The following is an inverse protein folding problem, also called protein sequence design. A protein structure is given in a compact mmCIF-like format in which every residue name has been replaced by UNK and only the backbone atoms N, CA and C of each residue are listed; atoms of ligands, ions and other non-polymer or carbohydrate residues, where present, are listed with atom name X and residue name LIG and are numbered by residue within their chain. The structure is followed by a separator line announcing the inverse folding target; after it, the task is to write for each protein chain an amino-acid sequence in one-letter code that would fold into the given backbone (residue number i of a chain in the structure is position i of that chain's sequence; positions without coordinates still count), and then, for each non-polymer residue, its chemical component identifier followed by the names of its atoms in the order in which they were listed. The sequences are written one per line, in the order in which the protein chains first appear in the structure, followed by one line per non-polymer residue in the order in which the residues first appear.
data_IF_007914899116
#
_entry.id   IF_007914899116
#
_cell.length_a   1.000
_cell.length_b   1.000
_cell.length_c   1.000
_cell.angle_alpha   90.00
_cell.angle_beta   90.00
_cell.angle_gamma   90.00
#
_symmetry.space_group_name_H-M   'P 1'
#
loop_
_entity.id
_entity.type
_entity.pdbx_description
1 polymer ?
#
# COMPACT_ATOMS: atom_id res chain seq x y z
N UNK A 1 -8.77 7.88 10.26
CA UNK A 1 -9.21 6.72 10.10
C UNK A 1 -9.73 6.67 9.04
N UNK A 2 -9.20 6.31 8.04
CA UNK A 2 -9.39 6.12 6.76
C UNK A 2 -10.17 4.78 6.04
N UNK A 3 -11.41 5.22 6.09
CA UNK A 3 -12.86 4.32 5.96
C UNK A 3 -12.46 3.62 4.44
N UNK A 4 -11.57 3.54 3.82
CA UNK A 4 -11.42 3.11 2.59
C UNK A 4 -11.13 1.80 1.81
N UNK A 5 -10.46 0.95 3.24
CA UNK A 5 -10.26 -0.10 3.22
C UNK A 5 -11.56 -1.25 4.08
N UNK A 6 -12.82 -0.38 4.57
CA UNK A 6 -14.08 -0.71 5.21
C UNK A 6 -14.34 -1.50 4.13
N UNK A 7 -14.67 -1.73 3.16
CA UNK A 7 -15.17 -2.38 2.39
C UNK A 7 -14.88 -3.97 1.85
N UNK A 8 -13.35 -4.22 2.29
CA UNK A 8 -12.58 -5.09 2.17
C UNK A 8 -13.34 -6.36 3.26
N UNK A 9 -14.02 -5.59 4.47
CA UNK A 9 -14.65 -6.64 5.85
C UNK A 9 -15.99 -6.94 5.59
N UNK A 10 -16.71 -5.75 4.46
CA UNK A 10 -17.93 -5.99 3.63
C UNK A 10 -17.78 -7.71 2.94
N UNK A 11 -16.88 -7.42 1.88
CA UNK A 11 -16.80 -8.24 1.06
C UNK A 11 -16.19 -9.34 1.58
N UNK A 12 -14.97 -9.27 2.54
CA UNK A 12 -14.77 -10.50 3.11
C UNK A 12 -15.94 -11.61 3.99
N UNK A 13 -17.05 -10.57 4.68
CA UNK A 13 -18.01 -11.27 5.36
C UNK A 13 -18.81 -11.71 4.04
N UNK A 14 -19.20 -11.16 2.95
CA UNK A 14 -19.71 -11.80 1.50
C UNK A 14 -19.08 -13.01 1.53
N UNK A 15 -17.94 -13.21 1.34
CA UNK A 15 -17.34 -14.60 0.85
C UNK A 15 -17.57 -15.14 1.61
N UNK A 16 -17.21 -15.17 3.48
CA UNK A 16 -17.70 -15.81 4.42
C UNK A 16 -19.05 -16.54 4.17
N UNK A 17 -20.15 -15.65 3.87
CA UNK A 17 -21.69 -16.34 3.80
C UNK A 17 -21.80 -17.37 2.63
N UNK A 18 -20.94 -16.61 1.27
CA UNK A 18 -20.88 -17.85 -0.04
C UNK A 18 -20.22 -18.70 -0.23
N UNK A 19 -19.26 -18.77 1.04
CA UNK A 19 -18.47 -20.14 1.15
C UNK A 19 -18.54 -20.40 2.66
N UNK A 20 -19.94 -20.64 2.81
CA UNK A 20 -20.30 -21.87 4.12
C UNK A 20 -19.23 -22.52 4.85
N UNK A 21 -18.51 -22.59 5.89
CA UNK A 21 -17.31 -23.12 6.36
C UNK A 21 -15.93 -22.73 6.34
N UNK A 22 -15.75 -21.51 5.41
CA UNK A 22 -14.70 -20.43 5.19
C UNK A 22 -14.37 -20.86 6.77
N UNK A 23 -12.78 -21.28 6.87
CA UNK A 23 -12.36 -21.33 8.04
C UNK A 23 -11.38 -19.51 8.61
N UNK A 24 -11.62 -19.17 9.68
CA UNK A 24 -10.41 -18.37 9.65
C UNK A 24 -9.52 -18.04 9.05
N UNK A 25 -8.34 -18.85 8.66
CA UNK A 25 -7.06 -18.59 7.58
C UNK A 25 -7.85 -18.70 6.45
N UNK A 26 -8.77 -18.97 6.14
CA UNK A 26 -8.98 -18.56 4.65
C UNK A 26 -9.63 -17.34 4.56
N UNK A 27 -10.24 -16.87 5.37
CA UNK A 27 -10.99 -15.26 5.21
C UNK A 27 -9.82 -14.16 5.22
N UNK A 28 -8.49 -14.58 6.44
CA UNK A 28 -7.57 -13.80 6.51
C UNK A 28 -6.69 -14.10 5.35
N UNK A 29 -6.88 -15.25 4.54
CA UNK A 29 -5.95 -15.31 2.98
C UNK A 29 -6.43 -14.39 1.89
N UNK A 30 -7.80 -14.27 2.00
CA UNK A 30 -8.55 -13.72 0.83
C UNK A 30 -8.70 -12.34 1.16
N UNK A 31 -9.21 -11.68 2.43
CA UNK A 31 -8.67 -10.32 2.97
C UNK A 31 -7.57 -9.76 2.36
N UNK A 32 -6.03 -10.70 3.03
CA UNK A 32 -5.21 -10.00 2.37
C UNK A 32 -5.07 -9.57 1.42
N UNK A 33 -5.49 -10.73 0.09
CA UNK A 33 -5.28 -10.99 -1.41
C UNK A 33 -5.84 -9.96 -1.65
N UNK A 34 -6.90 -9.38 -1.09
CA UNK A 34 -8.15 -8.64 -1.77
C UNK A 34 -7.17 -7.29 -1.83
N UNK A 35 -6.42 -6.73 -0.30
CA UNK A 35 -6.10 -5.62 0.04
C UNK A 35 -4.89 -5.40 -0.72
N UNK A 36 -3.44 -6.39 -0.77
CA UNK A 36 -2.68 -6.34 -1.83
C UNK A 36 -3.06 -6.16 -3.27
N UNK A 37 -3.92 -7.03 -3.96
CA UNK A 37 -4.54 -6.54 -4.88
C UNK A 37 -5.45 -4.92 -4.80
N UNK A 38 -6.13 -4.61 -4.27
CA UNK A 38 -5.95 -2.99 -4.12
C UNK A 38 -4.82 -2.20 -4.28
N UNK A 39 -4.02 -2.44 -3.12
CA UNK A 39 -2.83 -1.29 -3.10
C UNK A 39 -2.58 -1.29 -5.00
N UNK A 40 -2.00 -3.00 -4.99
CA UNK A 40 -1.27 -2.70 -6.46
C UNK A 40 -1.72 -2.17 -7.30
N UNK A 41 -3.39 -2.42 -7.65
CA UNK A 41 -3.68 -1.34 -8.70
C UNK A 41 -4.16 0.16 -8.12
N UNK A 42 -4.10 0.62 -7.12
CA UNK A 42 -3.92 1.75 -6.63
C UNK A 42 -2.70 2.25 -7.24
N UNK A 43 -1.56 1.54 -7.02
CA UNK A 43 0.08 2.58 -7.26
C UNK A 43 0.00 2.16 -8.67
N UNK A 44 -0.38 1.23 -9.57
CA UNK A 44 -0.45 1.15 -10.96
C UNK A 44 -1.01 2.65 -11.40
N UNK A 45 -2.11 2.33 -11.11
CA UNK A 45 -2.82 3.66 -11.31
C UNK A 45 -2.68 5.22 -11.16
N UNK A 46 -1.35 5.46 -10.09
CA UNK A 46 -0.82 6.70 -9.40
C UNK A 46 0.42 6.31 -10.33
N UNK A 47 1.25 5.34 -11.14
CA UNK A 47 2.43 5.30 -11.64
C UNK A 47 1.84 5.79 -13.09
N UNK A 48 0.40 5.19 -13.96
CA UNK A 48 0.16 5.81 -15.01
C UNK A 48 -0.23 7.54 -15.07
N UNK A 49 -0.36 8.27 -14.48
CA UNK A 49 -0.68 9.70 -14.24
C UNK A 49 0.53 10.31 -15.24
N UNK A 50 0.22 10.94 -16.05
CA UNK A 50 1.34 11.78 -16.71
C UNK A 50 1.73 13.20 -16.23
N UNK A 51 1.12 13.35 -15.00
CA UNK A 51 1.19 15.14 -14.70
C UNK A 51 1.12 14.26 -12.79
N UNK A 52 2.18 13.67 -12.34
CA UNK A 52 2.72 13.23 -10.87
C UNK A 52 2.63 14.26 -9.91
N UNK A 53 1.76 14.35 -8.76
CA UNK A 53 1.93 15.64 -7.88
C UNK A 53 3.20 15.24 -6.73
N UNK A 54 3.29 16.55 -6.05
CA UNK A 54 4.90 15.96 -4.97
C UNK A 54 3.97 14.81 -4.31
N UNK A 55 3.02 14.48 -3.65
CA UNK A 55 2.41 13.46 -3.02
C UNK A 55 2.23 12.06 -3.58
N UNK A 56 1.71 12.63 -5.08
CA UNK A 56 1.94 11.28 -5.66
C UNK A 56 3.22 10.61 -5.69
N UNK A 57 4.42 11.47 -6.10
CA UNK A 57 5.82 11.29 -6.15
C UNK A 57 5.96 10.14 -4.86
N UNK A 58 5.85 11.01 -3.52
CA UNK A 58 6.20 9.93 -1.86
C UNK A 58 5.26 9.12 -2.18
N UNK A 59 4.10 8.42 -2.59
CA UNK A 59 3.50 7.49 -2.64
C UNK A 59 4.29 6.62 -3.74
N UNK A 60 4.74 6.78 -4.29
CA UNK A 60 5.23 5.90 -5.50
C UNK A 60 6.90 5.38 -4.85
N UNK A 61 7.71 6.28 -3.91
CA UNK A 61 8.95 6.39 -4.13
C UNK A 61 8.39 5.09 -2.71
N UNK A 62 7.37 5.48 -1.76
CA UNK A 62 7.64 4.34 -0.33
C UNK A 62 6.76 3.38 -1.15
N UNK A 63 6.31 3.23 -1.79
CA UNK A 63 5.53 2.10 -2.33
C UNK A 63 6.99 1.24 -3.50
N UNK A 64 7.67 1.72 -4.18
CA UNK A 64 8.48 1.21 -4.60
C UNK A 64 9.67 0.51 -3.48
N UNK A 65 10.16 1.37 -2.67
CA UNK A 65 10.94 1.11 -1.72
C UNK A 65 9.93 0.17 -0.47
N UNK A 66 8.53 -0.25 -0.46
CA UNK A 66 7.56 -1.48 -0.25
C UNK A 66 8.26 -2.48 -0.57
N UNK A 67 8.08 -2.40 -2.09
CA UNK A 67 8.35 -3.90 -3.20
C UNK A 67 9.25 -4.67 -2.75
N UNK A 68 10.09 -3.59 -2.24
CA UNK A 68 11.99 -4.18 -1.90
C UNK A 68 11.83 -5.19 -0.48
N UNK A 69 11.11 -4.84 0.05
CA UNK A 69 10.90 -5.74 0.95
C UNK A 69 9.64 -6.47 1.58
N UNK A 70 8.72 -6.78 0.30
CA UNK A 70 7.90 -7.20 0.15
C UNK A 70 8.16 -8.59 -1.08
N UNK A 71 9.49 -8.25 -1.76
CA UNK A 71 9.94 -9.46 -2.64
C UNK A 71 10.27 -10.73 -2.33
N UNK A 72 8.82 -11.65 -1.94
CA UNK A 72 9.18 -13.06 -2.04
C UNK A 72 9.78 -12.82 -3.76
N UNK A 73 9.67 -13.98 -4.81
CA UNK A 73 10.46 -13.58 -5.86
C UNK A 73 9.16 -13.54 -7.26
N UNK A 74 7.79 -13.74 -6.34
CA UNK A 74 6.69 -13.56 -7.11
C UNK A 74 6.13 -12.30 -7.09
N UNK A 75 7.22 -11.12 -6.88
CA UNK A 75 6.43 -9.83 -7.32
C UNK A 75 7.28 -9.30 -8.22
N UNK A 76 8.61 -8.89 -8.44
CA UNK A 76 9.76 -8.92 -9.38
C UNK A 76 8.89 -9.60 -11.39
N UNK A 77 7.98 -10.80 -11.28
CA UNK A 77 7.21 -11.04 -12.19
C UNK A 77 6.07 -10.35 -12.15
N UNK A 78 5.68 -9.38 -11.20
CA UNK A 78 4.61 -8.46 -11.08
C UNK A 78 4.27 -7.72 -12.31
N UNK A 79 5.24 -7.16 -12.61
CA UNK A 79 4.42 -5.75 -13.59
C UNK A 79 4.89 -6.82 -15.12
N UNK A 80 5.49 -7.47 -15.31
CA UNK A 80 5.54 -8.68 -16.60
C UNK A 80 4.25 -9.76 -16.02
N UNK A 81 3.57 -10.05 -15.61
CA UNK A 81 2.24 -10.95 -14.56
C UNK A 81 1.22 -9.58 -14.71
N UNK A 82 1.74 -8.08 -14.63
CA UNK A 82 0.33 -7.47 -15.16
C UNK A 82 -0.07 -7.77 -16.75
N UNK A 83 0.72 -8.54 -17.66
CA UNK A 83 0.02 -9.09 -18.68
C UNK A 83 -0.31 -10.15 -18.82
N UNK A 84 -0.09 -11.36 -17.76
CA UNK A 84 -0.38 -12.50 -17.45
C UNK A 84 -1.56 -12.77 -16.41
N UNK A 85 -2.10 -11.80 -15.53
CA UNK A 85 -3.24 -11.73 -14.80
C UNK A 85 -4.22 -12.75 -14.57
N UNK A 86 -3.98 -13.73 -14.85
CA UNK A 86 -5.05 -15.06 -14.38
C UNK A 86 -5.61 -14.74 -12.79
N UNK A 87 -5.11 -13.88 -12.08
CA UNK A 87 -5.16 -13.91 -10.34
C UNK A 87 -6.29 -12.74 -10.35
N UNK A 88 -6.65 -12.18 -10.91
CA UNK A 88 -7.80 -10.76 -10.96
C UNK A 88 -8.92 -11.33 -11.97
N UNK A 89 -9.12 -12.61 -12.20
CA UNK A 89 -10.04 -12.41 -12.57
C UNK A 89 -10.84 -14.05 -12.16
N UNK A 90 -10.16 -14.31 -10.76
CA UNK A 90 -10.91 -15.02 -9.89
C UNK A 90 -11.53 -14.66 -8.93
N UNK A 91 -11.37 -12.91 -9.01
CA UNK A 91 -12.34 -12.36 -8.50
C UNK A 91 -14.15 -12.50 -8.45
N UNK A 92 -15.09 -11.95 -7.60
CA UNK A 92 -16.19 -11.77 -8.11
C UNK A 92 -16.43 -10.56 -8.36
N UNK A 93 -18.04 -10.49 -8.96
CA UNK A 93 -18.36 -9.16 -9.10
C UNK A 93 -18.11 -7.92 -8.86
N UNK A 94 -18.19 -7.93 -7.29
CA UNK A 94 -17.91 -7.05 -6.54
C UNK A 94 -16.53 -6.27 -6.23
N UNK A 95 -16.18 -7.21 -5.83
CA UNK A 95 -14.21 -7.46 -5.93
C UNK A 95 -13.83 -6.63 -6.84
N UNK A 96 -14.05 -7.28 -8.28
CA UNK A 96 -13.57 -6.12 -9.46
C UNK A 96 -14.12 -5.04 -9.52
N UNK A 97 -15.63 -5.27 -8.99
CA UNK A 97 -16.06 -3.32 -8.95
C UNK A 97 -15.19 -2.37 -8.73
N UNK A 98 -14.91 -3.27 -7.21
CA UNK A 98 -13.97 -2.28 -6.00
C UNK A 98 -12.88 -1.89 -6.77
N UNK A 99 -12.30 -2.99 -7.15
CA UNK A 99 -10.81 -2.60 -7.67
C UNK A 99 -10.99 -1.27 -8.82
N UNK A 100 -11.92 -1.50 -9.86
CA UNK A 100 -12.19 -0.21 -10.46
C UNK A 100 -12.63 0.94 -10.24
N UNK A 101 -13.26 0.88 -9.15
CA UNK A 101 -13.60 2.10 -8.80
C UNK A 101 -12.46 3.27 -7.72
N UNK A 102 -11.91 1.82 -6.94
CA UNK A 102 -10.83 2.64 -6.11
C UNK A 102 -9.80 3.06 -7.25
N UNK A 103 -9.31 2.70 -8.25
CA UNK A 103 -8.32 3.12 -9.56
C UNK A 103 -9.25 4.23 -10.24
N UNK A 104 -10.68 4.01 -10.47
CA UNK A 104 -11.42 5.62 -11.24
C UNK A 104 -10.83 7.00 -10.30
N UNK A 105 -11.00 6.60 -8.75
CA UNK A 105 -10.84 7.63 -7.68
C UNK A 105 -9.35 8.09 -7.21
N UNK A 106 -8.41 7.01 -7.47
CA UNK A 106 -6.64 7.05 -7.51
C UNK A 106 -6.44 8.49 -8.61
N UNK A 107 -6.77 8.29 -9.71
CA UNK A 107 -6.54 9.07 -11.13
C UNK A 107 -7.96 10.30 -10.70
N UNK A 108 -9.22 10.25 -10.83
CA UNK A 108 -9.72 11.47 -10.64
C UNK A 108 -9.02 12.85 -9.47
N UNK A 109 -7.97 13.19 -9.30
CA UNK A 109 -7.29 13.94 -8.10
C UNK A 109 -7.36 15.24 -8.75
N UNK A 110 -7.24 15.74 -10.63
CA UNK A 110 -6.86 16.63 -11.09
C UNK A 110 -8.45 16.85 -11.89
N UNK A 111 -9.59 16.07 -11.68
CA UNK A 111 -10.73 15.93 -12.56
C UNK A 111 -10.55 16.25 -13.84
N UNK A 112 -9.31 15.73 -14.57
CA UNK A 112 -9.16 15.69 -15.80
C UNK A 112 -8.42 14.14 -16.07
N UNK A 113 -9.52 13.14 -16.82
CA UNK A 113 -9.11 12.28 -17.43
C UNK A 113 -8.12 12.81 -18.61
N UNK A 114 -7.18 11.96 -18.71
CA UNK A 114 -5.74 12.02 -19.58
C UNK A 114 -5.95 11.33 -20.22
N UNK A 115 -5.23 11.01 -21.51
CA UNK A 115 -5.55 9.33 -22.80
C UNK A 115 -4.62 8.58 -22.27
N UNK A 116 -3.82 8.78 -20.90
CA UNK A 116 -2.81 7.98 -20.75
C UNK A 116 -3.63 7.23 -19.62
N UNK A 117 -4.14 7.54 -18.58
CA UNK A 117 -5.15 7.49 -17.61
C UNK A 117 -6.00 6.52 -18.15
N UNK A 118 -6.45 7.19 -19.03
CA UNK A 118 -7.98 6.45 -19.79
C UNK A 118 -7.73 5.33 -20.05
N UNK A 119 -6.24 4.82 -21.17
CA UNK A 119 -5.48 3.81 -21.29
C UNK A 119 -5.61 3.10 -20.74
N UNK A 120 -5.32 3.57 -19.38
CA UNK A 120 -4.38 2.35 -18.17
C UNK A 120 -6.14 1.48 -17.76
N UNK A 121 -6.96 3.05 -17.71
CA UNK A 121 -8.38 1.96 -17.17
C UNK A 121 -9.16 1.08 -18.09
N UNK A 122 -9.04 1.12 -19.25
CA UNK A 122 -9.66 0.42 -20.24
C UNK A 122 -8.52 -0.97 -20.66
N UNK A 123 -7.31 -0.91 -20.49
CA UNK A 123 -6.62 -1.91 -20.15
C UNK A 123 -7.13 -3.21 -18.73
N UNK A 124 -7.00 -2.09 -17.10
CA UNK A 124 -7.54 -2.57 -16.19
C UNK A 124 -8.84 -3.11 -16.58
N UNK A 125 -9.52 -2.97 -17.15
CA UNK A 125 -11.49 -3.22 -17.64
C UNK A 125 -11.53 -4.09 -18.12
N UNK A 126 -10.58 -4.62 -19.12
CA UNK A 126 -10.78 -5.79 -19.95
C UNK A 126 -10.14 -6.78 -19.16
N UNK A 127 -8.75 -6.42 -18.53
CA UNK A 127 -8.73 -7.50 -16.77
C UNK A 127 -9.24 -8.45 -15.90
N UNK A 128 -10.95 -7.16 -15.62
CA UNK A 128 -11.40 -6.98 -14.49
C UNK A 128 -12.94 -7.63 -15.44
N UNK A 129 -12.53 -8.23 -16.78
CA UNK A 129 -13.58 -8.79 -17.60
C UNK A 129 -15.33 -7.72 -18.03
N UNK A 130 -14.77 -6.43 -17.51
CA UNK A 130 -15.46 -5.42 -17.92
C UNK A 130 -15.40 -4.61 -19.28
N UNK A 131 -16.50 -4.72 -19.66
CA UNK A 131 -17.01 -4.00 -21.02
C UNK A 131 -16.63 -2.17 -20.93
N UNK A 132 -16.13 -1.87 -22.24
CA UNK A 132 -16.15 -0.42 -22.18
C UNK A 132 -17.27 0.28 -21.65
N UNK A 133 -18.35 0.26 -22.03
CA UNK A 133 -19.48 0.71 -21.39
C UNK A 133 -19.73 0.56 -19.64
N UNK A 134 -19.10 -0.16 -19.24
CA UNK A 134 -19.50 -1.00 -17.82
C UNK A 134 -18.09 0.45 -17.37
N UNK A 135 -16.87 0.81 -17.76
CA UNK A 135 -15.53 1.34 -17.84
C UNK A 135 -16.77 3.02 -17.44
N UNK A 136 -16.94 3.09 -18.96
CA UNK A 136 -17.94 4.69 -18.81
C UNK A 136 -18.66 5.22 -17.77
N UNK A 137 -19.52 3.86 -17.77
CA UNK A 137 -20.70 4.17 -16.61
C UNK A 137 -20.09 4.54 -15.05
N UNK A 138 -19.04 3.70 -15.18
CA UNK A 138 -18.44 3.76 -13.47
C UNK A 138 -17.93 5.44 -13.39
N UNK A 139 -16.98 5.53 -14.54
CA UNK A 139 -16.32 7.03 -14.71
C UNK A 139 -17.58 7.99 -14.17
N UNK A 140 -18.63 8.24 -15.57
CA UNK A 140 -19.64 9.19 -14.90
C UNK A 140 -20.12 8.85 -13.88
N UNK A 141 -20.45 7.78 -13.24
CA UNK A 141 -21.13 8.09 -11.76
C UNK A 141 -20.03 8.33 -10.66
N UNK A 142 -19.04 8.49 -10.91
CA UNK A 142 -18.13 9.06 -9.87
C UNK A 142 -17.90 10.13 -10.20
N UNK A 143 -17.76 11.04 -11.88
CA UNK A 143 -17.99 13.05 -12.30
C UNK A 143 -19.30 13.31 -11.23
N UNK A 144 -20.29 12.38 -11.08
CA UNK A 144 -21.87 12.50 -11.07
C UNK A 144 -21.34 13.04 -9.56
N UNK A 145 -20.81 11.70 -9.23
CA UNK A 145 -20.72 11.96 -7.04
C UNK A 145 -19.95 12.02 -7.02
N UNK A 146 -19.32 13.09 -7.20
CA UNK A 146 -17.89 14.31 -7.10
C UNK A 146 -18.31 15.20 -7.34
N UNK A 147 -18.88 15.42 -8.37
CA UNK A 147 -20.25 16.93 -8.68
C UNK A 147 -20.94 17.30 -7.49
N UNK A 148 -22.19 16.01 -7.05
CA UNK A 148 -23.18 16.41 -6.18
C UNK A 148 -22.32 16.43 -4.49
N UNK A 149 -21.58 16.01 -4.72
CA UNK A 149 -20.83 15.76 -3.43
C UNK A 149 -19.80 16.98 -2.57
N UNK A 150 -19.25 17.54 -3.53
CA UNK A 150 -17.70 18.09 -3.26
C UNK A 150 -18.13 18.96 -1.89
N UNK A 151 -18.90 19.42 -2.08
CA UNK A 151 -18.96 20.40 -0.68
C UNK A 151 -18.76 19.75 0.60
N UNK A 152 -19.30 18.57 0.65
CA UNK A 152 -20.21 17.86 1.97
C UNK A 152 -19.11 16.68 1.87
N UNK A 153 -18.00 16.37 0.72
CA UNK A 153 -17.13 14.99 1.29
C UNK A 153 -16.08 15.80 1.43
N UNK A 154 -14.85 16.26 2.23
CA UNK A 154 -13.48 16.60 2.64
C UNK A 154 -12.73 15.65 1.37
N UNK A 155 -12.83 14.57 0.93
CA UNK A 155 -12.35 13.49 0.10
C UNK A 155 -12.06 14.33 -1.09
N UNK A 156 -12.64 14.89 -1.35
CA UNK A 156 -12.98 15.38 -3.22
C UNK A 156 -12.54 17.55 -2.94
N UNK A 157 -12.06 17.74 -1.72
CA UNK A 157 -11.64 18.78 -1.76
C UNK A 157 -9.86 18.52 -1.69
N UNK A 158 -9.38 17.54 -1.63
CA UNK A 158 -7.82 17.67 -1.64
C UNK A 158 -7.68 16.60 -2.80
N UNK A 159 -6.01 16.37 -3.03
CA UNK A 159 -5.62 16.54 -3.96
C UNK A 159 -5.18 14.88 -3.67
N UNK A 160 -6.43 13.87 -4.01
CA UNK A 160 -6.65 12.50 -4.47
C UNK A 160 -7.51 11.78 -2.98
N UNK A 161 -8.34 10.88 -2.54
CA UNK A 161 -8.48 10.17 -1.85
C UNK A 161 -7.03 9.20 -1.22
N UNK A 162 -6.54 8.66 -2.14
CA UNK A 162 -5.58 7.57 -2.08
C UNK A 162 -4.29 8.59 -1.09
N UNK A 163 -3.83 9.71 -1.75
CA UNK A 163 -2.74 10.49 -0.94
C UNK A 163 -3.32 10.96 1.00
N UNK A 164 -4.33 11.27 0.85
CA UNK A 164 -5.19 11.02 2.16
C UNK A 164 -5.11 9.79 2.74
N UNK A 165 -4.98 8.45 2.26
CA UNK A 165 -5.13 7.15 3.62
C UNK A 165 -3.67 7.13 3.46
N UNK A 166 -2.85 7.41 2.43
CA UNK A 166 -1.11 7.32 2.85
C UNK A 166 -0.90 8.04 3.57
N UNK A 167 -1.37 9.66 3.79
CA UNK A 167 -0.74 10.35 4.43
C UNK A 167 -1.16 9.95 6.15
N UNK A 168 -2.94 10.21 6.09
CA UNK A 168 -2.97 9.53 7.28
C UNK A 168 -2.43 8.39 7.77
N UNK A 169 -2.10 6.87 7.33
CA UNK A 169 -1.58 5.80 7.57
C UNK A 169 -0.32 6.15 7.84
N UNK A 170 0.37 6.57 6.99
CA UNK A 170 1.88 7.16 7.59
C UNK A 170 1.84 8.26 8.60
N UNK A 171 0.83 9.00 9.07
CA UNK A 171 1.07 9.90 10.33
C UNK A 171 1.04 8.68 11.78
N UNK A 172 -0.07 7.91 10.86
CA UNK A 172 -0.66 7.18 12.31
C UNK A 172 0.96 5.98 13.01
N UNK A 173 0.99 5.57 11.82
CA UNK A 173 2.06 4.46 12.11
C UNK A 173 3.49 5.53 12.48
N UNK A 174 3.63 6.21 12.07
CA UNK A 174 4.69 7.42 12.94
C UNK A 174 4.79 7.29 14.21
N UNK A 175 3.16 8.14 14.72
CA UNK A 175 2.96 8.23 15.96
C UNK A 175 2.92 6.99 16.57
N UNK A 176 2.82 5.94 16.52
CA UNK A 176 2.89 4.51 17.06
C UNK A 176 4.49 4.39 17.55
N UNK A 177 4.89 3.78 16.19
CA UNK A 177 6.64 3.98 16.60
C UNK A 177 7.07 4.74 17.51
N UNK A 178 6.68 6.33 17.20
CA UNK A 178 7.24 7.42 18.26
C UNK A 178 6.76 6.86 19.84
N UNK A 179 5.56 6.69 20.00
CA UNK A 179 5.04 6.23 20.89
C UNK A 179 5.81 4.79 21.82
N UNK A 180 6.01 3.99 20.96
CA UNK A 180 6.54 2.49 21.61
C UNK A 180 7.95 2.64 21.13
N UNK A 181 8.80 3.97 21.35
CA UNK A 181 10.07 4.13 20.50
C UNK A 181 11.40 2.94 21.53
N UNK A 182 10.79 3.34 22.84
CA UNK A 182 11.64 2.64 24.42
C UNK A 182 11.86 0.93 24.06
N UNK A 183 10.63 0.30 23.92
CA UNK A 183 10.36 -0.97 23.49
C UNK A 183 10.95 -1.37 22.55
N UNK A 184 10.73 -0.27 21.21
CA UNK A 184 11.30 -1.14 19.89
C UNK A 184 12.90 -0.77 20.10
N UNK A 185 13.38 0.02 20.42
CA UNK A 185 15.32 0.02 20.77
C UNK A 185 15.14 -1.08 21.75
N UNK A 186 14.67 -1.04 22.28
CA UNK A 186 15.28 -2.29 23.46
C UNK A 186 15.15 -3.83 22.81
N UNK A 187 14.03 -3.94 22.04
CA UNK A 187 13.98 -5.13 20.86
C UNK A 187 14.88 -5.30 19.94
N UNK A 188 15.43 -3.88 19.37
CA UNK A 188 16.23 -3.83 18.02
C UNK A 188 17.69 -4.25 18.78
N UNK A 189 18.27 -3.57 19.82
CA UNK A 189 19.39 -3.72 20.94
C UNK A 189 19.12 -5.91 21.00
N UNK A 190 17.80 -6.37 21.42
CA UNK A 190 18.71 -7.95 21.48
C UNK A 190 18.33 -8.50 19.64
N UNK A 191 18.33 -7.96 18.75
CA UNK A 191 18.90 -8.51 17.26
C UNK A 191 19.60 -7.93 16.93
N UNK A 192 20.84 -8.06 17.50
CA UNK A 192 22.15 -7.87 16.48
C UNK A 192 22.23 -7.74 15.01
N UNK A 193 21.95 -9.07 14.47
CA UNK A 193 22.04 -8.36 12.95
C UNK A 193 21.42 -7.80 12.21
N UNK A 194 19.96 -7.83 12.35
CA UNK A 194 19.04 -6.55 12.49
C UNK A 194 19.50 -5.10 12.32
N UNK A 195 20.26 -5.07 13.25
CA UNK A 195 20.55 -3.54 13.57
C UNK A 195 21.63 -3.14 12.80
N UNK A 196 22.62 -4.40 12.25
CA UNK A 196 23.51 -4.17 11.59
C UNK A 196 23.79 -3.83 10.18
N UNK A 197 21.99 -4.81 9.73
CA UNK A 197 21.74 -4.49 8.66
C UNK A 197 21.10 -3.35 8.12
N UNK A 198 20.11 -2.87 9.02
CA UNK A 198 19.76 -1.70 9.12
C UNK A 198 20.57 -1.14 9.04
N UNK A 199 22.06 -0.55 9.78
CA UNK A 199 23.17 0.36 9.50
C UNK A 199 23.39 0.49 7.76
N UNK A 200 23.53 -1.12 7.32
CA UNK A 200 24.33 -0.97 6.28
C UNK A 200 23.04 -0.52 5.06
N UNK A 201 21.84 -0.77 5.47
CA UNK A 201 20.84 -0.17 3.99
C UNK A 201 21.01 1.71 4.37
N UNK A 202 22.03 2.01 5.25
CA UNK A 202 21.28 3.65 5.31
C UNK A 202 23.14 4.05 4.09
N UNK A 203 23.88 2.76 3.72
CA UNK A 203 25.55 3.23 3.14
C UNK A 203 25.56 2.45 1.58
N UNK A 204 24.71 1.49 1.82
CA UNK A 204 24.56 0.81 0.79
C UNK A 204 23.05 -0.15 0.09
N UNK A 205 22.59 -0.44 -0.91
CA UNK A 205 21.59 -1.04 -1.28
C UNK A 205 21.91 -2.68 -0.74
N UNK A 206 20.68 -3.30 0.26
CA UNK A 206 20.99 -4.59 0.87
C UNK A 206 20.42 -5.54 -0.11
N UNK A 207 21.28 -6.66 -0.14
CA UNK A 207 20.84 -8.01 -1.18
C UNK A 207 19.84 -8.84 -1.23
N UNK A 208 18.57 -9.31 -2.07
CA UNK A 208 17.93 -9.96 -2.08
C UNK A 208 17.52 -10.70 -0.52
N UNK A 209 18.51 -11.45 0.24
CA UNK A 209 18.37 -12.70 1.67
C UNK A 209 18.83 -11.82 2.09
N UNK A 210 19.33 -10.38 2.42
CA UNK A 210 19.73 -9.78 3.57
C UNK A 210 18.36 -8.42 3.79
N UNK A 211 17.54 -8.64 2.46
CA UNK A 211 15.44 -7.86 2.73
C UNK A 211 15.37 -8.51 3.34
N UNK A 212 14.91 -9.68 2.86
CA UNK A 212 14.20 -10.66 3.74
C UNK A 212 14.08 -11.01 5.06
N UNK A 213 15.46 -10.97 5.24
CA UNK A 213 15.87 -10.91 6.68
C UNK A 213 15.05 -10.08 7.65
N UNK A 214 16.10 -8.54 7.09
CA UNK A 214 15.28 -7.36 7.30
C UNK A 214 14.18 -7.55 7.98
N UNK A 215 12.72 -7.92 6.91
CA UNK A 215 11.60 -7.98 6.90
C UNK A 215 11.01 -8.94 7.69
N UNK A 216 11.72 -10.22 7.93
CA UNK A 216 11.04 -11.19 9.16
C UNK A 216 11.47 -10.48 10.42
N UNK A 217 12.86 -10.42 10.75
CA UNK A 217 13.29 -9.64 11.99
C UNK A 217 12.58 -8.30 12.36
N UNK A 218 12.25 -7.48 11.68
CA UNK A 218 11.33 -6.70 11.94
C UNK A 218 9.47 -6.60 11.70
N UNK A 219 8.75 -8.01 11.54
CA UNK A 219 7.74 -8.01 11.59
C UNK A 219 7.79 -9.02 13.11
N UNK A 220 8.60 -9.51 13.14
CA UNK A 220 8.48 -10.65 14.93
C UNK A 220 8.81 -9.47 16.06
N UNK A 221 9.94 -7.95 15.80
CA UNK A 221 9.56 -6.72 16.40
C UNK A 221 8.58 -6.43 16.76
N UNK A 222 7.35 -6.15 15.59
CA UNK A 222 6.57 -5.55 15.41
C UNK A 222 5.30 -6.39 16.06
N UNK A 223 5.09 -8.07 16.28
CA UNK A 223 4.58 -8.75 16.87
C UNK A 223 4.40 -8.52 18.42
N UNK A 224 5.88 -8.59 18.91
CA UNK A 224 6.54 -7.94 20.34
C UNK A 224 5.82 -6.83 20.66
N UNK A 225 5.48 -5.73 20.13
CA UNK A 225 4.44 -4.54 20.11
C UNK A 225 3.20 -5.07 19.82
N UNK A 226 2.17 -4.62 21.29
CA UNK A 226 0.94 -4.93 20.52
C UNK A 226 0.16 -3.95 19.87
N UNK A 227 0.78 -3.21 19.86
CA UNK A 227 0.13 -1.17 19.12
C UNK A 227 0.52 -1.30 17.64
N UNK A 228 1.48 -1.78 17.39
CA UNK A 228 2.15 -2.20 16.16
C UNK A 228 1.57 -3.36 15.52
N UNK A 229 1.41 -4.34 16.32
CA UNK A 229 0.75 -5.57 15.67
C UNK A 229 -0.93 -5.39 15.34
N UNK A 230 -0.88 -4.51 16.24
CA UNK A 230 -2.71 -3.69 15.44
C UNK A 230 -2.80 -3.56 13.86
N UNK A 231 -1.42 -2.71 12.81
CA UNK A 231 -1.54 -2.18 11.77
C UNK A 231 -0.59 -3.71 11.29
N UNK A 232 -0.10 -4.30 11.63
CA UNK A 232 -0.06 -5.61 11.03
C UNK A 232 -1.07 -6.39 10.53
N UNK A 233 -2.19 -6.18 11.05
CA UNK A 233 -3.09 -6.92 10.47
C UNK A 233 -4.32 -6.07 10.91
N UNK A 234 -5.29 -5.86 9.30
CA UNK A 234 -4.45 -5.58 8.13
C UNK A 234 -4.03 -3.95 7.72
N UNK A 235 -3.40 -4.42 6.89
CA UNK A 235 -2.59 -2.74 5.82
C UNK A 235 -0.90 -2.86 6.73
N UNK A 236 -0.46 -4.18 6.50
CA UNK A 236 0.88 -4.16 7.56
C UNK A 236 1.94 -4.12 6.20
N UNK A 237 1.13 -4.24 5.08
CA UNK A 237 2.18 -3.92 3.48
C UNK A 237 2.75 -2.52 3.60
N UNK A 238 1.84 -1.36 4.25
CA UNK A 238 2.04 -0.49 4.26
C UNK A 238 3.11 0.42 5.43
N UNK A 239 3.54 -0.74 6.11
CA UNK A 239 3.81 -0.56 7.63
C UNK A 239 5.73 -0.53 7.72
N UNK A 240 5.56 -2.03 6.84
CA UNK A 240 7.28 -2.59 7.18
C UNK A 240 8.18 -1.32 6.54
N UNK A 241 7.89 -1.16 5.19
CA UNK A 241 8.28 0.38 4.37
C UNK A 241 8.92 1.30 5.27
N UNK A 242 8.00 1.86 5.98
CA UNK A 242 7.84 3.08 6.66
C UNK A 242 8.56 2.80 8.36
N UNK A 243 9.05 1.77 8.76
CA UNK A 243 9.77 0.99 9.83
C UNK A 243 11.19 1.38 9.21
N UNK A 244 11.32 0.43 7.91
CA UNK A 244 12.52 0.53 8.10
C UNK A 244 13.57 1.91 7.29
N UNK A 245 12.52 2.93 6.67
CA UNK A 245 12.77 4.24 6.40
C UNK A 245 13.02 4.75 7.86
N UNK A 246 12.29 4.71 8.72
CA UNK A 246 12.09 5.73 10.24
C UNK A 246 12.94 4.81 11.26
N UNK A 247 13.16 3.76 11.33
CA UNK A 247 13.88 2.99 12.46
C UNK A 247 14.93 3.77 12.45
N UNK A 248 16.20 4.05 11.44
CA UNK A 248 17.65 4.22 11.10
C UNK A 248 17.23 5.81 12.27
N UNK A 249 15.96 6.79 11.76
CA UNK A 249 16.45 7.89 12.58
C UNK A 249 16.38 8.02 13.80
N UNK A 250 15.59 7.05 14.42
CA UNK A 250 15.16 6.28 15.98
C UNK A 250 16.01 6.22 16.76
N UNK A 251 17.11 5.24 16.30
CA UNK A 251 18.23 4.69 16.24
C UNK A 251 18.95 5.89 17.30
N UNK A 252 20.26 5.36 18.42
CA UNK A 252 20.85 6.49 19.33
C UNK A 252 22.25 6.39 18.44
N UNK A 253 22.76 7.89 18.44
CA UNK A 253 23.26 8.62 17.83
C UNK A 253 24.23 7.46 17.56
N UNK A 254 25.30 6.97 18.33
CA UNK A 254 26.28 6.40 18.70
C UNK A 254 26.37 4.91 17.63
N UNK A 255 24.79 4.81 16.96
CA UNK A 255 24.69 3.76 15.32
C UNK A 255 24.53 5.02 14.49
N UNK A 256 24.73 5.91 14.50
CA UNK A 256 24.20 7.18 13.14
C UNK A 256 25.79 7.79 13.09
N UNK A 257 27.17 7.60 13.72
CA UNK A 257 28.35 8.08 13.75
C UNK A 257 28.82 8.48 12.44
N UNK A 258 28.20 7.11 11.70
CA UNK A 258 28.80 7.38 9.65
C UNK A 258 28.07 7.67 8.91
N UNK A 259 26.87 8.34 9.27
CA UNK A 259 26.55 9.37 8.14
C UNK A 259 27.12 9.89 7.34
N UNK A 260 27.37 9.73 6.55
CA UNK A 260 27.93 10.75 4.88
C UNK A 260 26.91 11.83 4.88
N UNK A 261 27.01 13.53 5.55
CA UNK A 261 26.18 14.38 5.60
C UNK A 261 25.89 14.52 3.86
N UNK A 262 24.39 14.42 3.46
CA UNK A 262 24.01 14.93 1.93
C UNK A 262 24.93 16.19 1.62
N UNK A 263 25.49 16.38 0.67
CA UNK A 263 25.21 18.09 0.28
C UNK A 263 24.23 18.16 -0.16
N UNK A 264 23.79 19.03 0.30
CA UNK A 264 22.92 20.12 -0.30
C UNK A 264 23.85 20.46 -1.72
N UNK A 265 22.81 20.01 -2.53
CA UNK A 265 23.16 20.34 -3.58
C UNK A 265 21.53 20.84 -4.85
#
# INVERSE_FOLDING_TARGET
LTYALLFVDILAYRYYLTHLNASEEELKKYSESLESSLINVCFLALKSKNKKNKNDLQLIDLYDSSTDYLIDEDHLHFIDSVRSQTYLSKYEIPEKQFLLDICCLAIWDDRILDDTEYQFLLQLSEILEFSEKELSFSIQNLKRFSKENQTKIKLFEYSSPITQLYKQSTSTVKKLILRNKNRLIKELNESGELLLLLSQSTLRDLNAEEKTKVKEQLLDICKSVPSLTIFLVPGGSLLLPILVKYIPSLLPSAFQDNKIEKKDT
#
